data_IF_089694925402
#
_entry.id   IF_089694925402
#
_cell.length_a   1.000
_cell.length_b   1.000
_cell.length_c   1.000
_cell.angle_alpha   90.00
_cell.angle_beta   90.00
_cell.angle_gamma   90.00
#
_symmetry.space_group_name_H-M   'P 1'
#
loop_
_entity.id
_entity.type
_entity.pdbx_description
1 polymer ?
#
# COMPACT_ATOMS: atom_id res chain seq x y z
N UNK A 1 -9.23 2.52 17.20
CA UNK A 1 -8.02 1.99 17.23
C UNK A 1 -7.93 2.56 15.72
N UNK A 2 -6.46 2.65 15.56
CA UNK A 2 -5.60 3.28 14.45
C UNK A 2 -6.38 2.63 13.11
N UNK A 3 -7.07 2.97 12.25
CA UNK A 3 -7.39 2.68 10.46
C UNK A 3 -5.95 1.70 9.80
N UNK A 4 -6.25 0.98 9.31
CA UNK A 4 -5.43 -0.08 9.00
C UNK A 4 -5.74 -0.75 7.45
N UNK A 5 -5.66 0.03 6.39
CA UNK A 5 -5.86 -0.49 4.81
C UNK A 5 -4.64 -1.29 4.52
N UNK A 6 -5.03 -2.33 3.83
CA UNK A 6 -4.77 -3.39 2.72
C UNK A 6 -5.43 -3.26 1.41
N UNK A 7 -4.36 -3.23 0.82
CA UNK A 7 -4.34 -2.91 -1.02
C UNK A 7 -3.86 -4.17 -1.07
N UNK A 8 -4.92 -5.05 -2.15
CA UNK A 8 -4.50 -6.26 -2.63
C UNK A 8 -4.39 -5.82 -3.97
N UNK A 9 -3.20 -5.91 -4.35
CA UNK A 9 -2.67 -5.69 -5.88
C UNK A 9 -2.69 -6.92 -6.50
N UNK A 10 -2.77 -8.24 -6.02
CA UNK A 10 -3.04 -9.72 -7.19
C UNK A 10 -3.52 -9.68 -8.23
N UNK A 11 -4.28 -8.94 -8.56
CA UNK A 11 -4.78 -8.58 -9.60
C UNK A 11 -4.56 -7.39 -10.71
N UNK A 12 -3.54 -6.69 -10.07
CA UNK A 12 -3.57 -5.40 -10.74
C UNK A 12 -2.10 -5.58 -11.44
N UNK A 13 -2.11 -5.30 -12.74
CA UNK A 13 -1.04 -5.40 -13.91
C UNK A 13 0.00 -4.48 -13.61
N UNK A 14 -0.13 -2.88 -13.47
CA UNK A 14 0.42 -1.92 -13.19
C UNK A 14 -0.27 -0.51 -13.23
N UNK A 15 0.46 0.40 -12.56
CA UNK A 15 0.08 1.58 -11.85
C UNK A 15 0.99 2.92 -12.79
N UNK A 16 0.10 4.23 -12.89
CA UNK A 16 0.78 5.30 -13.40
C UNK A 16 0.39 6.14 -12.26
N UNK A 17 0.85 7.78 -12.45
CA UNK A 17 0.95 8.77 -11.89
C UNK A 17 -0.48 9.08 -11.01
N UNK A 18 -1.69 8.85 -11.52
CA UNK A 18 -2.60 9.05 -11.03
C UNK A 18 -3.06 8.06 -9.58
N UNK A 19 -2.46 6.76 -9.79
CA UNK A 19 -2.98 5.94 -8.84
C UNK A 19 -1.52 6.04 -7.28
N UNK A 20 -0.48 6.68 -8.11
CA UNK A 20 0.78 7.19 -6.88
C UNK A 20 0.01 8.65 -6.40
N UNK A 21 -0.69 9.03 -6.70
CA UNK A 21 -1.00 10.48 -5.90
C UNK A 21 -2.31 10.11 -5.31
N UNK A 22 -3.29 8.74 -5.05
CA UNK A 22 -4.00 7.98 -4.48
C UNK A 22 -3.16 7.68 -3.25
N UNK A 23 -2.16 6.45 -3.69
CA UNK A 23 -1.89 6.34 -2.35
C UNK A 23 -1.12 7.20 -1.16
N UNK A 24 -0.62 8.49 -1.90
CA UNK A 24 0.04 9.92 -1.13
C UNK A 24 -1.33 10.19 -0.66
N UNK A 25 -2.13 10.59 -0.68
CA UNK A 25 -3.30 10.81 -0.29
C UNK A 25 -4.30 10.22 0.94
N UNK A 26 -4.32 9.08 0.83
CA UNK A 26 -4.76 7.98 1.38
C UNK A 26 -3.43 7.72 2.97
N UNK A 27 -2.50 7.38 2.67
CA UNK A 27 -0.96 7.37 3.27
C UNK A 27 -1.21 8.35 4.14
N UNK A 28 -1.16 10.07 3.65
CA UNK A 28 -1.27 11.22 4.51
C UNK A 28 -2.97 11.28 5.22
N UNK A 29 -3.89 11.04 4.65
CA UNK A 29 -5.52 10.76 5.10
C UNK A 29 -5.10 9.94 6.45
N UNK A 30 -4.70 8.67 6.32
CA UNK A 30 -5.13 7.98 7.78
C UNK A 30 -3.79 8.27 8.43
N UNK A 31 -2.64 8.55 8.18
CA UNK A 31 -1.75 9.13 9.56
C UNK A 31 -2.21 10.30 10.05
N UNK A 32 -3.10 11.12 9.89
CA UNK A 32 -3.79 11.86 10.79
C UNK A 32 -4.23 11.41 11.60
N UNK A 33 -4.52 10.15 11.69
CA UNK A 33 -5.73 9.42 12.67
C UNK A 33 -4.58 8.26 13.46
N UNK A 34 -3.04 8.61 12.94
CA UNK A 34 -2.56 7.15 13.84
C UNK A 34 -2.61 5.58 12.96
N UNK A 35 -3.14 6.07 11.89
CA UNK A 35 -3.47 4.73 10.71
C UNK A 35 -2.58 4.47 9.25
N UNK A 36 -2.71 3.64 9.02
CA UNK A 36 -1.64 2.52 8.14
C UNK A 36 -2.20 2.28 6.85
N UNK A 37 -1.47 2.76 5.76
CA UNK A 37 -1.99 1.68 4.35
C UNK A 37 -0.89 0.75 4.01
N UNK A 38 -1.14 -0.55 3.88
CA UNK A 38 0.03 -1.36 3.09
C UNK A 38 -0.66 -1.99 1.88
N UNK A 39 0.43 -2.29 0.96
CA UNK A 39 0.16 -2.74 -0.33
C UNK A 39 0.72 -4.27 0.08
N UNK A 40 -0.29 -5.28 -0.44
CA UNK A 40 0.08 -6.76 -0.46
C UNK A 40 -0.18 -7.14 -1.91
N UNK A 41 0.69 -8.05 -2.18
CA UNK A 41 0.96 -8.63 -3.48
C UNK A 41 1.44 -7.85 -5.04
N UNK A 42 1.97 -6.71 -4.77
CA UNK A 42 2.66 -5.87 -5.71
C UNK A 42 3.42 -6.81 -6.78
N UNK A 43 3.08 -6.88 -7.86
CA UNK A 43 3.62 -7.39 -9.01
C UNK A 43 5.18 -6.43 -8.99
N UNK A 44 6.01 -7.34 -10.09
CA UNK A 44 7.88 -6.59 -10.20
C UNK A 44 7.61 -5.09 -10.68
N UNK A 45 6.39 -4.57 -11.77
CA UNK A 45 6.34 -3.74 -12.55
C UNK A 45 5.44 -2.16 -11.50
N UNK A 46 4.64 -3.12 -10.43
CA UNK A 46 3.93 -2.13 -9.50
C UNK A 46 5.12 -1.73 -8.33
N UNK A 47 5.92 -2.75 -8.00
CA UNK A 47 7.05 -2.22 -7.35
C UNK A 47 8.16 -1.59 -7.64
N UNK A 48 8.37 -1.65 -8.92
CA UNK A 48 9.09 -0.84 -9.36
C UNK A 48 8.64 0.88 -9.66
N UNK A 49 7.95 1.48 -10.05
CA UNK A 49 6.74 2.38 -10.00
C UNK A 49 7.06 2.62 -8.67
N UNK A 50 6.39 2.20 -7.29
CA UNK A 50 6.72 2.35 -6.08
C UNK A 50 7.90 2.96 -5.69
N UNK A 51 9.08 2.32 -6.09
CA UNK A 51 10.46 2.19 -5.76
C UNK A 51 10.70 3.59 -6.58
N UNK A 52 10.66 3.77 -7.64
CA UNK A 52 11.22 4.42 -8.64
C UNK A 52 10.27 6.23 -8.30
N UNK A 53 8.78 6.53 -7.24
CA UNK A 53 8.40 7.24 -6.93
C UNK A 53 8.79 7.39 -5.51
N UNK A 54 10.25 6.96 -5.01
CA UNK A 54 9.96 6.90 -3.62
C UNK A 54 8.96 6.22 -2.85
N UNK A 55 7.80 6.05 -2.91
CA UNK A 55 6.67 5.85 -1.69
C UNK A 55 6.92 4.13 -0.86
N UNK A 56 8.25 3.77 -0.89
CA UNK A 56 8.45 2.35 -0.02
C UNK A 56 8.61 2.24 1.20
N UNK A 57 8.83 4.24 1.98
CA UNK A 57 8.79 4.25 2.81
C UNK A 57 7.33 4.92 3.59
N UNK A 58 6.33 5.10 2.95
CA UNK A 58 4.84 4.97 2.97
C UNK A 58 3.87 4.10 2.71
N UNK A 59 4.37 3.20 2.29
CA UNK A 59 3.36 2.18 2.04
C UNK A 59 4.06 0.71 1.75
N UNK A 60 4.16 0.43 3.62
CA UNK A 60 4.88 -1.03 3.36
C UNK A 60 4.25 -1.92 2.41
N UNK A 61 5.18 -2.82 2.08
CA UNK A 61 4.77 -4.03 1.41
C UNK A 61 5.04 -4.89 1.73
N UNK A 62 3.27 -6.19 2.09
CA UNK A 62 3.32 -6.95 2.92
C UNK A 62 3.04 -8.59 1.98
N UNK A 63 3.13 -9.77 2.52
CA UNK A 63 3.39 -10.87 2.31
C UNK A 63 1.94 -10.90 2.90
N UNK A 64 1.60 -12.19 1.95
CA UNK A 64 0.48 -12.95 2.35
C UNK A 64 -0.14 -12.93 4.08
N UNK A 65 0.80 -13.91 4.24
CA UNK A 65 1.37 -14.28 6.02
C UNK A 65 1.01 -12.95 6.94
N UNK A 66 1.97 -11.98 6.30
CA UNK A 66 1.36 -10.78 7.64
C UNK A 66 0.21 -10.06 7.31
N UNK A 67 -0.38 -9.95 5.99
CA UNK A 67 -1.76 -9.39 6.26
C UNK A 67 -2.83 -10.18 6.82
N UNK A 68 -2.98 -11.38 7.10
CA UNK A 68 -3.84 -11.79 7.90
C UNK A 68 -3.60 -11.71 9.36
N UNK A 69 -2.32 -11.03 9.91
CA UNK A 69 -1.95 -10.74 11.04
C UNK A 69 -2.49 -9.29 11.64
N UNK A 70 -2.41 -8.65 10.56
CA UNK A 70 -3.11 -7.20 10.71
C UNK A 70 -4.74 -7.13 10.32
N UNK A 71 -5.14 -8.23 10.19
CA UNK A 71 -6.94 -7.60 9.83
C UNK A 71 -7.09 -9.00 9.95
N UNK A 72 -7.67 -9.80 11.18
CA UNK A 72 -8.33 -10.77 10.59
C UNK A 72 -9.70 -10.77 9.93
N UNK A 73 -9.55 -11.59 9.02
CA UNK A 73 -11.07 -11.75 7.85
C UNK A 73 -11.72 -13.16 8.60
#
# INVERSE_FOLDING_TARGET
DPPKLIVDMSQVKFIGSAVIGMFVTASKTLAKRGGTVSLLNPNQLCQTAISLSKLNSLLPMLKRDEAGALIPL
#
